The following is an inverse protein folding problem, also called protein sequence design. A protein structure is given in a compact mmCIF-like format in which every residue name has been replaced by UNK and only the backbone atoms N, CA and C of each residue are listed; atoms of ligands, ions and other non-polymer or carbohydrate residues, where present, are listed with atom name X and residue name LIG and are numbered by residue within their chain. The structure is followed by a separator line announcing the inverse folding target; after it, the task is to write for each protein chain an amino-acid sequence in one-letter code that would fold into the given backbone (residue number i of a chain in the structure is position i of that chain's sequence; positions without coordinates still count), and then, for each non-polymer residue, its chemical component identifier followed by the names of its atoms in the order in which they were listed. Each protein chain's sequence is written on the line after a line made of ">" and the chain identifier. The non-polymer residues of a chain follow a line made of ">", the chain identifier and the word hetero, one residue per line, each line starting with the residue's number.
data_IF_209141061310
#
_entry.id   IF_209141061310
#
_cell.length_a   1.000
_cell.length_b   1.000
_cell.length_c   1.000
_cell.angle_alpha   90.00
_cell.angle_beta   90.00
_cell.angle_gamma   90.00
#
_symmetry.space_group_name_H-M   'P 1'
#
loop_
_entity.id
_entity.type
_entity.pdbx_description
1 polymer ?
#
# COMPACT_ATOMS: atom_id res chain seq x y z
N UNK A 1 -12.27 -55.38 -24.41
CA UNK A 1 -12.74 -55.02 -23.35
C UNK A 1 -11.91 -54.61 -22.80
N UNK A 2 -10.21 -55.08 -22.82
CA UNK A 2 -8.96 -54.87 -21.54
C UNK A 2 -8.86 -53.07 -21.50
N UNK A 3 -9.01 -52.52 -22.61
CA UNK A 3 -8.24 -51.42 -23.37
C UNK A 3 -9.46 -50.03 -22.78
N UNK A 4 -10.37 -50.60 -23.13
CA UNK A 4 -11.61 -49.25 -22.21
C UNK A 4 -11.86 -48.68 -20.63
N UNK A 5 -11.20 -49.89 -20.03
CA UNK A 5 -11.06 -49.88 -18.23
C UNK A 5 -9.89 -49.32 -18.19
N UNK A 6 -8.84 -49.67 -19.07
CA UNK A 6 -7.10 -48.83 -18.75
C UNK A 6 -7.82 -47.11 -19.29
N UNK A 7 -8.18 -47.20 -19.88
CA UNK A 7 -8.59 -45.50 -20.05
C UNK A 7 -9.02 -45.00 -19.06
N UNK A 8 -10.26 -45.63 -18.72
CA UNK A 8 -11.02 -44.92 -17.93
C UNK A 8 -10.44 -44.82 -16.45
N UNK A 9 -10.00 -46.08 -15.61
CA UNK A 9 -8.71 -45.64 -14.56
C UNK A 9 -7.60 -44.43 -15.04
N UNK A 10 -7.33 -43.93 -16.20
CA UNK A 10 -5.92 -43.14 -16.21
C UNK A 10 -6.85 -42.09 -16.24
N UNK A 11 -7.85 -41.67 -16.61
CA UNK A 11 -8.62 -40.12 -16.72
C UNK A 11 -9.30 -40.23 -15.36
N UNK A 12 -9.61 -41.02 -14.37
CA UNK A 12 -10.13 -40.48 -13.00
C UNK A 12 -8.91 -40.10 -12.52
N UNK A 13 -7.23 -41.17 -12.19
CA UNK A 13 -6.56 -40.77 -11.89
C UNK A 13 -5.72 -39.52 -12.02
N UNK A 14 -6.16 -38.35 -13.46
CA UNK A 14 -5.67 -37.61 -13.93
C UNK A 14 -6.29 -35.87 -13.26
N UNK A 15 -8.05 -36.50 -13.04
CA UNK A 15 -8.90 -35.88 -12.78
C UNK A 15 -8.47 -35.88 -11.02
N UNK A 16 -8.30 -36.60 -10.08
CA UNK A 16 -8.36 -36.92 -8.83
C UNK A 16 -6.62 -36.08 -8.34
N UNK A 17 -5.28 -36.42 -9.44
CA UNK A 17 -4.51 -35.43 -9.28
C UNK A 17 -4.39 -33.80 -9.74
N UNK A 18 -5.58 -33.88 -10.41
CA UNK A 18 -5.67 -32.41 -11.06
C UNK A 18 -6.29 -31.47 -9.90
N UNK A 19 -7.65 -31.97 -8.78
CA UNK A 19 -8.22 -31.55 -7.77
C UNK A 19 -7.68 -31.86 -6.26
N UNK A 20 -6.09 -32.75 -6.62
CA UNK A 20 -5.45 -32.70 -5.22
C UNK A 20 -4.36 -31.92 -5.40
N UNK A 21 -3.54 -31.23 -6.67
CA UNK A 21 -3.29 -30.16 -6.89
C UNK A 21 -3.93 -29.08 -6.49
N UNK A 22 -5.33 -28.18 -6.93
CA UNK A 22 -5.87 -27.48 -7.10
C UNK A 22 -6.20 -27.62 -5.01
N UNK A 23 -6.74 -27.88 -4.62
CA UNK A 23 -6.82 -28.27 -3.51
C UNK A 23 -5.84 -27.58 -2.54
N UNK A 24 -4.34 -28.40 -2.82
CA UNK A 24 -2.96 -27.86 -2.34
C UNK A 24 -2.75 -26.41 -2.65
N UNK A 25 -3.37 -25.75 -3.71
CA UNK A 25 -2.81 -24.90 -3.86
C UNK A 25 -3.72 -23.84 -3.25
N UNK A 26 -4.85 -24.15 -3.07
CA UNK A 26 -5.86 -23.18 -2.51
C UNK A 26 -5.60 -23.68 -0.92
N UNK A 27 -5.30 -24.38 -0.15
CA UNK A 27 -4.64 -24.62 0.96
C UNK A 27 -3.49 -23.72 1.48
N UNK A 28 -2.61 -23.92 0.67
CA UNK A 28 -1.67 -23.04 0.47
C UNK A 28 -1.70 -21.54 0.11
N UNK A 29 -2.24 -21.30 -0.40
CA UNK A 29 -2.97 -19.77 -0.33
C UNK A 29 -3.39 -19.40 1.00
N UNK A 30 -4.48 -20.22 1.28
CA UNK A 30 -5.03 -20.21 3.13
C UNK A 30 -4.46 -20.04 3.79
N UNK A 31 -2.71 -21.25 3.95
CA UNK A 31 -1.85 -21.22 5.21
C UNK A 31 -1.30 -19.91 5.10
N UNK A 32 -1.25 -19.27 4.08
CA UNK A 32 -0.64 -17.68 4.51
C UNK A 32 -1.75 -16.50 4.74
N UNK A 33 -2.43 -17.06 5.86
CA UNK A 33 -2.61 -15.78 6.65
C UNK A 33 -1.22 -15.33 7.11
N UNK A 34 -1.44 -14.17 6.88
CA UNK A 34 -0.03 -13.20 7.45
C UNK A 34 -0.14 -13.02 8.81
N UNK A 35 0.43 -13.89 9.73
CA UNK A 35 0.36 -13.88 11.37
C UNK A 35 0.96 -12.02 11.85
N UNK A 36 1.20 -11.29 10.53
CA UNK A 36 1.74 -10.18 10.20
C UNK A 36 0.49 -9.43 10.53
N UNK A 37 0.28 -8.47 11.40
CA UNK A 37 -0.95 -7.67 11.11
C UNK A 37 -0.14 -6.17 10.31
N UNK A 38 -0.74 -6.35 9.28
CA UNK A 38 -0.57 -4.85 9.09
C UNK A 38 -1.86 -4.03 9.59
N UNK A 39 -1.32 -2.47 9.76
CA UNK A 39 -2.84 -1.56 10.47
C UNK A 39 -2.37 -0.29 9.30
N UNK A 40 -3.80 0.16 9.86
CA UNK A 40 -3.91 1.80 9.07
C UNK A 40 -3.42 2.11 9.96
N UNK A 41 -2.68 3.13 9.52
CA UNK A 41 -2.00 4.82 10.62
C UNK A 41 -3.21 5.46 10.12
N UNK A 42 -4.27 5.80 11.01
CA UNK A 42 -5.36 6.89 10.74
C UNK A 42 -5.53 7.57 11.42
N UNK A 43 -4.25 7.82 12.84
CA UNK A 43 -4.49 8.47 13.43
C UNK A 43 -3.02 8.97 14.22
N UNK A 44 -2.83 10.19 14.77
CA UNK A 44 -1.46 11.03 14.85
C UNK A 44 -1.03 11.72 14.19
N UNK A 45 -1.64 12.20 12.56
CA UNK A 45 -1.44 13.34 11.53
C UNK A 45 -1.78 14.47 12.07
N UNK A 46 -1.00 15.49 11.49
CA UNK A 46 -0.80 16.61 11.98
C UNK A 46 -0.53 17.84 10.66
N UNK A 47 -1.47 18.77 10.76
CA UNK A 47 -0.49 19.82 9.80
C UNK A 47 -0.17 21.26 10.21
N UNK A 48 0.40 22.03 10.03
CA UNK A 48 1.04 22.77 10.20
C UNK A 48 0.53 24.25 9.62
N UNK A 49 -0.35 24.35 10.42
CA UNK A 49 -0.87 26.11 8.80
C UNK A 49 -0.18 27.41 10.46
N UNK A 50 0.06 28.12 9.36
CA UNK A 50 0.81 29.63 10.44
C UNK A 50 1.78 29.06 11.27
N UNK A 51 2.19 27.56 11.90
CA UNK A 51 2.60 27.38 12.77
C UNK A 51 2.21 26.81 14.00
N UNK A 52 0.31 26.76 13.44
CA UNK A 52 -0.29 26.18 14.13
C UNK A 52 -0.72 25.00 14.10
N UNK A 53 -0.36 23.52 15.13
CA UNK A 53 -0.76 22.49 14.95
C UNK A 53 -2.37 22.18 14.68
N UNK A 54 -2.67 21.62 14.00
CA UNK A 54 -4.31 20.62 13.51
C UNK A 54 -3.94 19.34 13.24
N UNK A 55 -4.78 18.69 13.74
CA UNK A 55 -4.82 17.09 13.69
C UNK A 55 -5.80 16.66 13.15
N UNK A 56 -5.46 15.71 12.31
CA UNK A 56 -6.37 14.91 11.01
C UNK A 56 -6.26 13.58 11.20
N UNK A 57 -7.23 13.22 10.96
CA UNK A 57 -7.50 12.07 10.96
C UNK A 57 -8.01 11.28 9.95
N UNK A 58 -7.21 10.29 9.25
CA UNK A 58 -7.00 9.68 8.02
C UNK A 58 -8.24 8.63 7.95
N UNK A 59 -8.79 8.14 6.81
CA UNK A 59 -8.97 9.07 5.56
C UNK A 59 -9.37 10.06 5.54
N UNK A 60 -9.08 11.42 4.94
CA UNK A 60 -9.62 12.74 4.39
C UNK A 60 -9.45 13.42 3.28
N UNK A 61 -10.84 14.06 3.22
CA UNK A 61 -10.37 14.74 2.01
C UNK A 61 -9.94 16.05 2.70
N UNK A 62 -8.47 16.83 1.88
CA UNK A 62 -7.89 18.26 2.32
C UNK A 62 -7.93 18.99 1.18
N UNK A 63 -8.59 19.82 1.79
CA UNK A 63 -8.47 21.35 0.38
C UNK A 63 -6.96 21.43 0.38
N UNK A 64 -6.68 21.60 -1.24
CA UNK A 64 -5.30 21.85 -2.13
C UNK A 64 -5.45 22.53 -3.10
N UNK A 65 -5.19 23.81 -3.61
CA UNK A 65 -4.72 23.90 -4.82
C UNK A 65 -3.80 23.30 -5.66
N UNK A 66 -4.06 23.30 -7.26
CA UNK A 66 -2.46 22.58 -8.53
C UNK A 66 -1.14 22.98 -8.00
N UNK A 67 -0.85 22.23 -7.41
CA UNK A 67 0.97 22.85 -7.49
C UNK A 67 1.04 23.04 -5.77
N UNK A 68 -0.15 23.55 -4.98
CA UNK A 68 -0.13 23.72 -3.80
C UNK A 68 0.60 22.67 -2.72
N UNK A 69 1.54 22.38 -2.48
CA UNK A 69 1.95 21.82 -1.55
C UNK A 69 1.74 21.72 -0.17
N UNK A 70 0.66 20.41 0.14
CA UNK A 70 0.20 20.23 1.43
C UNK A 70 1.43 18.60 2.46
N UNK A 71 1.95 19.12 3.63
CA UNK A 71 2.44 18.59 4.35
C UNK A 71 1.53 18.35 5.54
N UNK A 72 1.60 16.57 5.54
CA UNK A 72 1.03 15.69 6.94
C UNK A 72 2.31 15.47 8.02
N UNK A 73 2.14 15.24 8.80
CA UNK A 73 3.19 14.71 9.69
C UNK A 73 2.95 14.30 11.05
N UNK A 74 3.78 12.96 11.25
CA UNK A 74 3.13 11.75 12.38
C UNK A 74 4.73 11.54 13.22
N UNK A 75 4.07 11.60 14.44
CA UNK A 75 5.37 11.77 15.63
C UNK A 75 4.29 10.27 16.36
N UNK A 76 4.07 10.07 16.40
CA UNK A 76 3.50 8.38 16.94
C UNK A 76 3.95 6.79 16.65
N UNK A 77 5.14 7.23 15.58
CA UNK A 77 5.92 5.65 15.22
C UNK A 77 7.09 5.97 16.70
N UNK A 78 7.34 4.37 16.63
CA UNK A 78 8.09 4.05 17.60
C UNK A 78 9.48 3.64 17.11
N UNK A 79 10.31 2.66 17.62
CA UNK A 79 11.15 1.71 17.55
C UNK A 79 10.69 0.42 16.83
N UNK A 80 9.75 0.23 17.79
CA UNK A 80 8.79 -0.83 17.14
C UNK A 80 8.47 -1.28 15.80
N UNK A 81 8.25 -0.22 15.00
CA UNK A 81 8.47 0.48 13.58
C UNK A 81 8.79 0.34 12.93
N UNK A 82 10.01 0.08 13.49
CA UNK A 82 11.56 0.19 12.31
C UNK A 82 11.83 -0.76 11.86
N UNK A 83 12.19 -1.04 10.31
CA UNK A 83 12.04 -2.59 9.60
C UNK A 83 10.65 -2.18 8.23
N UNK A 84 9.45 -1.50 9.42
CA UNK A 84 8.41 -2.27 8.90
C UNK A 84 8.11 -0.92 7.37
N UNK A 85 7.07 -1.28 6.48
CA UNK A 85 6.86 -0.57 5.04
C UNK A 85 5.98 0.25 5.44
N UNK A 86 6.13 1.68 5.19
CA UNK A 86 4.70 1.93 5.23
C UNK A 86 4.16 2.41 3.75
N UNK A 87 3.29 2.43 3.62
CA UNK A 87 2.21 2.22 2.28
C UNK A 87 1.38 3.46 1.94
N UNK A 88 1.69 4.30 1.42
CA UNK A 88 0.68 5.25 1.17
C UNK A 88 0.23 5.00 -0.23
N UNK A 89 -1.19 5.29 -0.24
CA UNK A 89 -1.73 5.11 -2.18
C UNK A 89 -2.22 6.70 -2.48
N UNK A 90 -1.38 6.50 -3.52
CA UNK A 90 -1.41 8.20 -4.23
C UNK A 90 -2.80 7.96 -5.69
N UNK A 91 -3.16 9.15 -5.96
CA UNK A 91 -3.80 9.17 -7.14
C UNK A 91 -3.43 10.88 -7.28
N UNK A 92 -3.18 11.28 -8.57
CA UNK A 92 -3.18 12.54 -8.82
C UNK A 92 -2.68 13.51 -8.16
N UNK A 93 -1.50 13.37 -7.47
CA UNK A 93 -0.54 14.24 -6.71
C UNK A 93 0.90 13.41 -6.61
N UNK A 94 2.14 14.38 -7.10
CA UNK A 94 3.20 13.83 -6.16
C UNK A 94 3.12 13.55 -5.12
N UNK A 95 3.72 12.43 -4.35
CA UNK A 95 4.23 12.37 -2.65
C UNK A 95 5.90 12.26 -2.75
N UNK A 96 6.02 12.86 -1.27
CA UNK A 96 7.21 12.45 -0.58
C UNK A 96 6.94 11.74 0.79
N UNK A 97 7.97 10.98 1.02
CA UNK A 97 7.67 10.24 2.34
C UNK A 97 9.16 10.79 3.05
N UNK A 98 9.41 11.05 4.10
CA UNK A 98 10.19 11.32 4.83
C UNK A 98 10.41 10.94 6.25
N UNK A 99 11.39 10.33 7.49
CA UNK A 99 11.64 10.66 8.67
C UNK A 99 12.41 11.31 8.83
N UNK A 100 12.20 12.41 9.93
CA UNK A 100 13.27 13.30 9.86
C UNK A 100 13.76 14.07 8.44
N UNK A 101 15.12 14.34 8.23
CA UNK A 101 15.74 14.71 7.33
C UNK A 101 16.03 13.91 6.28
N UNK A 102 15.62 12.19 6.50
CA UNK A 102 15.77 11.37 5.44
C UNK A 102 15.00 11.08 4.46
N UNK A 103 15.32 11.17 3.38
CA UNK A 103 14.26 11.01 1.96
C UNK A 103 14.08 9.56 1.96
N UNK A 104 12.86 8.87 2.43
CA UNK A 104 12.50 7.28 1.73
C UNK A 104 11.78 7.14 1.18
N UNK A 105 10.99 8.08 -0.20
CA UNK A 105 10.58 7.88 -0.93
C UNK A 105 10.30 9.28 -1.80
N UNK A 106 9.87 9.08 -3.07
CA UNK A 106 9.40 10.08 -3.98
C UNK A 106 9.17 9.44 -5.17
N UNK A 107 8.07 9.80 -5.48
CA UNK A 107 7.36 9.95 -6.91
C UNK A 107 7.31 11.51 -7.49
N UNK A 108 7.50 11.94 -8.27
CA UNK A 108 6.77 13.38 -9.40
C UNK A 108 6.65 12.68 -10.83
N UNK A 109 5.42 13.29 -11.06
CA UNK A 109 5.05 12.74 -12.18
C UNK A 109 5.30 13.17 -13.47
N UNK A 110 6.40 14.58 -13.05
CA UNK A 110 7.21 15.47 -14.33
C UNK A 110 8.69 13.97 -14.80
N UNK A 111 8.76 12.89 -14.18
CA UNK A 111 9.42 11.73 -14.73
C UNK A 111 9.09 11.09 -15.14
N UNK A 112 7.99 11.28 -16.39
CA UNK A 112 7.38 10.62 -16.64
C UNK A 112 7.00 11.13 -18.06
N UNK A 113 7.12 10.89 -19.60
CA UNK A 113 6.44 11.59 -20.72
C UNK A 113 4.97 11.61 -20.44
N UNK A 114 4.84 13.65 -20.64
CA UNK A 114 3.32 13.82 -21.11
C UNK A 114 2.49 12.89 -21.43
N UNK A 115 2.51 12.14 -22.39
CA UNK A 115 1.84 11.08 -22.98
C UNK A 115 1.39 9.87 -22.62
N UNK A 116 1.83 9.80 -21.80
CA UNK A 116 1.48 8.64 -20.37
C UNK A 116 -0.06 8.86 -20.32
N UNK A 117 -1.15 8.06 -20.85
CA UNK A 117 -2.16 8.21 -20.61
C UNK A 117 -2.82 7.84 -19.63
N UNK A 118 -2.48 7.00 -18.63
CA UNK A 118 -2.45 6.22 -17.45
C UNK A 118 -1.78 6.38 -16.20
N UNK A 119 -2.47 7.82 -15.55
CA UNK A 119 -2.32 8.82 -14.38
C UNK A 119 -2.86 7.35 -13.36
N UNK A 120 -1.76 5.95 -13.18
CA UNK A 120 -1.86 4.94 -12.54
C UNK A 120 -2.24 5.07 -11.01
N UNK A 121 -3.14 4.38 -10.12
CA UNK A 121 -2.43 4.10 -8.73
C UNK A 121 -1.69 4.16 -8.22
N UNK A 122 -0.71 4.90 -7.94
CA UNK A 122 0.68 4.53 -7.16
C UNK A 122 0.87 4.14 -5.62
N UNK A 123 1.21 3.03 -5.60
CA UNK A 123 1.58 2.76 -4.14
C UNK A 123 2.71 3.14 -3.76
N UNK A 124 2.78 4.02 -2.76
CA UNK A 124 4.41 4.60 -2.17
C UNK A 124 4.91 3.76 -1.46
N UNK A 125 5.53 2.97 -1.33
CA UNK A 125 5.74 1.80 -0.27
C UNK A 125 7.35 2.56 -0.09
N UNK A 126 7.94 3.03 1.69
CA UNK A 126 8.66 3.24 2.02
C UNK A 126 9.10 2.73 3.75
N UNK A 127 10.34 2.31 3.29
CA UNK A 127 10.63 1.28 4.37
C UNK A 127 11.44 2.13 5.37
N UNK A 128 10.80 2.08 6.68
CA UNK A 128 10.93 2.58 7.98
C UNK A 128 12.50 2.74 8.09
N UNK A 129 13.60 3.18 8.79
CA UNK A 129 14.90 3.36 9.41
C UNK A 129 14.25 2.45 10.71
N UNK A 130 15.57 1.39 11.38
CA UNK A 130 15.12 0.96 12.09
C UNK A 130 15.23 1.52 13.47
N UNK A 131 15.83 3.52 13.72
CA UNK A 131 15.95 4.07 14.81
C UNK A 131 14.52 5.54 14.34
N UNK A 132 13.17 4.80 13.78
CA UNK A 132 12.19 5.53 13.48
C UNK A 132 11.17 6.38 14.91
N UNK A 133 11.64 5.47 15.82
CA UNK A 133 11.10 6.10 17.08
C UNK A 133 11.96 7.71 17.26
N UNK A 134 10.75 8.59 18.04
CA UNK A 134 10.93 9.99 18.01
C UNK A 134 11.48 10.44 16.92
N UNK A 135 11.57 10.20 15.33
CA UNK A 135 11.74 11.06 14.52
C UNK A 135 10.47 11.24 13.65
N UNK A 136 10.24 13.15 13.46
CA UNK A 136 8.80 12.65 12.89
C UNK A 136 8.76 12.34 11.52
N UNK A 137 7.56 11.43 11.17
CA UNK A 137 7.88 11.08 9.66
C UNK A 137 6.95 12.38 9.33
N UNK A 138 7.12 12.52 7.91
CA UNK A 138 6.05 13.56 6.92
C UNK A 138 5.91 12.75 5.67
N UNK A 139 4.60 13.19 5.51
CA UNK A 139 3.83 13.12 4.04
C UNK A 139 3.55 14.03 3.76
N UNK A 140 4.37 14.41 2.42
CA UNK A 140 4.36 15.46 1.21
C UNK A 140 3.46 15.41 0.05
N UNK A 141 2.52 16.12 -0.26
CA UNK A 141 1.44 15.51 -1.48
C UNK A 141 1.51 16.79 -2.41
N UNK A 142 1.59 16.68 -3.63
CA UNK A 142 1.60 18.20 -4.20
C UNK A 142 0.10 17.69 -5.77
N UNK A 143 -1.05 18.27 -5.38
CA UNK A 143 -1.61 18.03 -6.07
C UNK A 143 -1.47 18.40 -7.83
N UNK A 144 -2.22 17.39 -8.13
CA UNK A 144 -1.94 17.97 -10.12
C UNK A 144 -2.80 18.76 -11.00
N UNK A 145 -4.05 18.23 -10.15
CA UNK A 145 -5.16 18.51 -10.67
C UNK A 145 -6.45 18.16 -9.36
N UNK A 146 -6.90 19.04 -9.36
CA UNK A 146 -8.39 19.37 -8.59
C UNK A 146 -8.18 20.48 -7.70
N UNK A 147 -8.88 20.64 -6.61
CA UNK A 147 -9.14 21.35 -5.45
C UNK A 147 -9.04 20.75 -3.90
N UNK A 148 -8.51 19.91 -4.41
CA UNK A 148 -8.75 18.55 -2.70
C UNK A 148 -7.72 17.32 -3.07
N UNK A 149 -7.22 16.67 -1.93
CA UNK A 149 -6.57 15.88 -2.16
C UNK A 149 -7.58 14.44 -1.29
N UNK A 150 -7.87 13.57 -2.10
CA UNK A 150 -8.84 12.60 -0.95
C UNK A 150 -7.14 11.51 -0.68
N UNK A 151 -7.48 11.41 0.92
CA UNK A 151 -5.84 10.85 1.31
C UNK A 151 -6.54 9.66 2.05
N UNK A 152 -6.47 8.50 1.73
CA UNK A 152 -6.66 7.42 2.37
C UNK A 152 -5.65 6.94 3.85
N UNK A 153 -5.83 6.52 4.77
CA UNK A 153 -5.29 6.07 5.31
C UNK A 153 -3.65 5.16 5.26
N UNK A 154 -2.20 5.66 4.94
CA UNK A 154 -1.24 4.45 4.90
C UNK A 154 -1.47 3.29 5.80
N UNK A 155 -0.85 2.61 5.21
CA UNK A 155 -1.11 1.13 5.57
C UNK A 155 0.45 0.73 6.26
N UNK A 156 0.69 0.64 7.20
CA UNK A 156 2.17 0.38 8.17
C UNK A 156 2.14 -1.73 8.59
N UNK A 157 3.27 -2.08 7.87
CA UNK A 157 3.29 -3.59 8.15
C UNK A 157 4.25 -4.32 7.80
N UNK A 158 4.78 -5.51 8.05
CA UNK A 158 5.90 -5.82 6.92
C UNK A 158 5.96 -6.47 5.60
N UNK A 159 7.26 -6.04 4.91
CA UNK A 159 6.89 -6.05 3.72
C UNK A 159 5.88 -7.80 2.79
N UNK A 160 6.05 -8.39 3.52
CA UNK A 160 5.17 -9.85 3.03
C UNK A 160 3.48 -9.09 3.20
N UNK A 161 3.01 -8.67 4.41
CA UNK A 161 1.72 -8.13 4.80
C UNK A 161 1.32 -6.75 4.05
N UNK A 162 1.98 -6.28 3.90
CA UNK A 162 1.90 -4.87 2.54
C UNK A 162 1.68 -5.62 1.31
N UNK A 163 2.51 -6.04 1.02
CA UNK A 163 2.37 -6.78 -0.21
C UNK A 163 0.98 -7.97 -0.70
N UNK A 164 0.43 -8.21 0.09
CA UNK A 164 -0.54 -8.83 0.47
C UNK A 164 -1.97 -8.10 0.41
N UNK A 165 -1.74 -6.91 1.23
CA UNK A 165 -2.71 -5.83 0.32
C UNK A 165 -3.28 -5.13 -0.52
N UNK A 166 -1.60 -5.27 -1.09
CA UNK A 166 -1.92 -4.29 -2.63
C UNK A 166 -2.61 -5.61 -3.38
N UNK A 167 -2.57 -6.86 -3.37
CA UNK A 167 -2.97 -7.71 -4.61
C UNK A 167 -4.70 -7.87 -3.93
N UNK A 168 -4.86 -8.01 -2.67
CA UNK A 168 -6.76 -8.44 -2.25
C UNK A 168 -7.16 -6.72 -2.66
N UNK A 169 -6.54 -5.56 -2.36
CA UNK A 169 -6.96 -4.32 -2.70
C UNK A 169 -7.49 -4.36 -4.34
N UNK A 170 -6.38 -4.70 -4.78
CA UNK A 170 -6.55 -4.53 -6.04
C UNK A 170 -7.16 -5.40 -7.01
N UNK A 171 -7.79 -7.00 -6.38
CA UNK A 171 -8.74 -7.82 -6.95
C UNK A 171 -10.06 -7.24 -6.63
N UNK A 172 -10.34 -6.30 -5.29
CA UNK A 172 -11.54 -5.90 -5.13
C UNK A 172 -12.09 -4.91 -5.70
N UNK A 173 -11.08 -3.94 -6.73
CA UNK A 173 -11.21 -2.67 -7.42
C UNK A 173 -11.77 -2.86 -8.50
N UNK A 174 -11.82 -4.50 -9.69
CA UNK A 174 -12.60 -4.58 -10.64
C UNK A 174 -13.99 -4.61 -10.68
N UNK A 175 -14.39 -4.07 -9.75
CA UNK A 175 -16.19 -4.47 -9.87
C UNK A 175 -16.81 -3.07 -10.10
#
# INVERSE_FOLDING_TARGET
>A
MKHKTLRCTAETAALLLTVAMLTFLIAGLHQHEPDEAFAALSTGWYQLTDGVRRDVTLPATLPAEPGQTLTLYNDTLTDSDGGKVLSARGVEYDIEIRAGETLLYRYEDNAFPKNAQMKGRLWADAELPDNIGGQTLSLTLTPLSGRAVALAAPVLGTAPAVTGHHIQSSLFSIG
#
